data_IF_646850407667
#
_entry.id   IF_646850407667
#
_cell.length_a   1.000
_cell.length_b   1.000
_cell.length_c   1.000
_cell.angle_alpha   90.00
_cell.angle_beta   90.00
_cell.angle_gamma   90.00
#
_symmetry.space_group_name_H-M   'P 1'
#
loop_
_entity.id
_entity.type
_entity.pdbx_description
1 polymer ?
#
# COMPACT_ATOMS: atom_id res chain seq x y z
N UNK A 1 -26.55 -27.38 12.62
CA UNK A 1 -25.20 -27.30 13.07
C UNK A 1 -25.54 -26.19 14.34
N UNK A 2 -25.22 -26.89 15.95
CA UNK A 2 -24.45 -25.51 16.84
C UNK A 2 -23.25 -25.45 16.56
N UNK A 3 -22.77 -24.62 15.68
CA UNK A 3 -21.56 -24.04 15.02
C UNK A 3 -21.23 -23.31 16.23
N UNK A 4 -19.83 -23.07 16.77
CA UNK A 4 -19.18 -22.25 17.32
C UNK A 4 -18.80 -21.06 16.26
N UNK A 5 -19.51 -19.71 16.28
CA UNK A 5 -18.68 -19.14 14.81
C UNK A 5 -18.46 -17.44 15.80
N UNK A 6 -16.98 -16.73 15.85
CA UNK A 6 -16.67 -15.62 16.47
C UNK A 6 -17.19 -14.40 15.08
N UNK A 7 -17.51 -13.25 15.44
CA UNK A 7 -17.17 -12.31 14.54
C UNK A 7 -16.37 -11.33 14.94
N UNK A 8 -15.66 -10.48 14.22
CA UNK A 8 -15.28 -8.83 14.57
C UNK A 8 -15.31 -8.51 13.52
N UNK A 9 -14.89 -7.06 13.90
CA UNK A 9 -14.77 -5.82 13.14
C UNK A 9 -14.04 -5.01 13.50
N UNK A 10 -13.08 -4.37 12.34
CA UNK A 10 -11.86 -3.66 13.12
C UNK A 10 -11.87 -2.15 11.42
N UNK A 11 -11.40 -1.05 11.91
CA UNK A 11 -10.99 -0.16 11.10
C UNK A 11 -9.26 0.55 11.24
N UNK A 12 -8.93 0.30 10.24
CA UNK A 12 -7.47 0.55 10.06
C UNK A 12 -7.55 1.78 8.76
N UNK A 13 -6.69 2.82 9.29
CA UNK A 13 -6.25 4.13 9.11
C UNK A 13 -5.06 3.71 8.27
N UNK A 14 -4.83 4.38 6.57
CA UNK A 14 -3.80 4.98 5.85
C UNK A 14 -3.09 6.16 5.87
N UNK A 15 -1.83 5.90 5.82
CA UNK A 15 -0.74 6.47 6.13
C UNK A 15 -0.54 6.65 7.21
N UNK A 16 0.88 8.06 7.69
CA UNK A 16 1.50 8.20 8.52
C UNK A 16 0.28 9.07 9.47
N UNK A 17 -0.19 10.12 8.61
CA UNK A 17 -1.09 11.06 10.09
C UNK A 17 -0.60 12.11 10.92
N UNK A 18 -2.11 12.35 11.57
CA UNK A 18 -1.66 13.02 13.15
C UNK A 18 -0.91 14.01 12.87
N UNK A 19 -1.10 14.99 11.87
CA UNK A 19 -0.16 15.84 11.66
C UNK A 19 1.25 16.10 11.39
N UNK A 20 1.80 14.81 10.82
CA UNK A 20 2.92 14.41 10.71
C UNK A 20 3.26 14.68 8.97
N UNK A 21 4.03 15.39 8.46
CA UNK A 21 4.39 15.29 6.71
C UNK A 21 4.52 13.80 6.10
N UNK A 22 3.62 13.63 5.22
CA UNK A 22 2.87 12.32 4.32
C UNK A 22 2.73 12.28 3.04
N UNK A 23 4.53 12.99 2.60
CA UNK A 23 4.55 13.05 0.88
C UNK A 23 4.61 11.60 0.30
N UNK A 24 3.99 11.41 -1.04
CA UNK A 24 4.43 10.56 -1.82
C UNK A 24 5.12 11.10 -3.35
N UNK A 25 6.31 11.03 -3.54
CA UNK A 25 6.97 11.18 -4.94
C UNK A 25 6.91 10.47 -5.98
N UNK A 26 7.05 10.83 -7.38
CA UNK A 26 7.17 9.95 -8.55
C UNK A 26 7.88 10.89 -9.46
N UNK A 27 8.75 10.36 -10.30
CA UNK A 27 9.33 10.91 -11.61
C UNK A 27 9.07 9.90 -12.60
N UNK A 28 8.80 9.95 -13.62
CA UNK A 28 8.77 9.25 -14.70
C UNK A 28 9.58 10.14 -15.78
N UNK A 29 10.46 9.39 -16.76
CA UNK A 29 11.01 9.36 -17.76
C UNK A 29 11.27 8.63 -18.82
N UNK A 30 11.00 9.04 -19.89
CA UNK A 30 11.02 8.51 -21.18
C UNK A 30 12.20 8.15 -21.68
N UNK A 31 12.72 6.50 -21.89
CA UNK A 31 14.64 6.35 -22.31
C UNK A 31 14.39 5.36 -23.10
N UNK A 32 15.01 5.51 -23.81
CA UNK A 32 14.76 4.29 -25.16
C UNK A 32 13.44 3.64 -25.59
N UNK A 33 12.50 4.06 -25.40
CA UNK A 33 11.25 4.21 -26.08
C UNK A 33 10.49 3.66 -25.14
N UNK A 34 11.03 3.67 -23.39
CA UNK A 34 10.46 3.13 -22.42
C UNK A 34 10.60 4.26 -21.22
N UNK A 35 8.87 4.02 -20.50
CA UNK A 35 8.67 4.80 -19.06
C UNK A 35 9.79 4.22 -18.34
N UNK A 36 10.42 4.84 -18.03
CA UNK A 36 11.26 4.50 -16.38
C UNK A 36 10.60 5.19 -14.95
N UNK A 37 10.15 4.15 -14.41
CA UNK A 37 9.08 4.99 -12.89
C UNK A 37 10.55 4.74 -11.88
N UNK A 38 10.60 6.04 -11.46
CA UNK A 38 11.51 6.08 -10.35
C UNK A 38 10.62 6.79 -8.88
N UNK A 39 10.74 6.20 -7.93
CA UNK A 39 10.19 6.12 -6.57
C UNK A 39 11.13 5.62 -5.34
N UNK A 40 11.38 6.04 -4.42
CA UNK A 40 12.30 5.86 -2.74
C UNK A 40 10.69 4.87 -2.45
N UNK A 41 9.68 4.68 -2.53
CA UNK A 41 8.83 3.98 -2.15
C UNK A 41 9.64 2.15 -1.93
N UNK A 42 10.03 2.14 -0.80
CA UNK A 42 10.29 0.31 -0.78
C UNK A 42 9.49 -0.51 -0.93
N UNK A 43 9.67 -1.77 -1.97
CA UNK A 43 8.78 -2.85 -1.91
C UNK A 43 9.56 -3.47 -0.96
N UNK A 44 8.94 -4.14 0.23
CA UNK A 44 9.21 -4.95 1.24
C UNK A 44 8.59 -6.68 1.28
N UNK A 45 8.25 -6.92 -0.31
CA UNK A 45 7.36 -7.79 -0.70
C UNK A 45 5.53 -7.86 -0.57
N UNK A 46 5.02 -6.38 -0.39
CA UNK A 46 3.83 -6.34 -0.87
C UNK A 46 3.31 -5.85 -2.05
N UNK A 47 3.87 -5.56 -2.87
CA UNK A 47 3.87 -5.74 -4.37
C UNK A 47 3.84 -4.25 -4.95
N UNK A 48 4.68 -3.40 -4.16
CA UNK A 48 3.63 -1.53 -4.30
C UNK A 48 4.64 -1.69 -5.94
N UNK A 49 5.59 -1.99 -6.22
CA UNK A 49 6.35 -1.89 -7.43
C UNK A 49 5.52 -2.01 -8.64
N UNK A 50 4.46 -3.09 -8.35
CA UNK A 50 4.24 -4.00 -9.23
C UNK A 50 2.72 -3.09 -9.40
N UNK A 51 2.40 -2.76 -8.65
CA UNK A 51 1.09 -1.82 -8.19
C UNK A 51 1.54 -0.18 -9.29
N UNK A 52 2.82 0.04 -9.08
CA UNK A 52 2.64 1.60 -9.26
C UNK A 52 2.92 1.33 -10.83
N UNK A 53 3.60 0.05 -11.34
CA UNK A 53 3.77 -0.25 -13.28
C UNK A 53 2.19 -0.11 -13.58
N UNK A 54 0.89 -0.36 -12.60
CA UNK A 54 -0.15 -1.08 -13.49
C UNK A 54 -1.05 0.46 -13.51
N UNK A 55 -0.68 1.17 -12.29
CA UNK A 55 -1.42 2.67 -12.28
C UNK A 55 -0.84 3.82 -13.22
N UNK A 56 0.09 3.36 -13.93
CA UNK A 56 0.98 4.29 -15.03
C UNK A 56 0.13 3.49 -16.25
N UNK A 57 0.59 2.21 -16.20
CA UNK A 57 -0.08 1.82 -17.47
C UNK A 57 -1.99 1.65 -17.93
N UNK A 58 -2.59 2.01 -16.66
CA UNK A 58 -3.98 2.35 -16.39
C UNK A 58 -4.09 3.77 -17.16
N UNK A 59 -3.24 4.81 -16.54
CA UNK A 59 -3.29 5.92 -17.00
C UNK A 59 -3.21 6.43 -18.10
N UNK A 60 -2.10 5.64 -18.91
CA UNK A 60 -1.11 6.22 -20.05
C UNK A 60 -2.08 5.56 -21.56
N UNK A 61 -2.50 4.10 -20.94
CA UNK A 61 -3.02 3.10 -22.08
C UNK A 61 -1.55 2.22 -22.43
N UNK A 62 -0.47 2.28 -21.77
CA UNK A 62 0.74 1.95 -22.47
C UNK A 62 1.00 -0.38 -21.37
N UNK A 63 1.25 -0.56 -22.38
CA UNK A 63 1.84 -1.89 -21.72
C UNK A 63 2.76 -1.89 -21.03
N UNK A 64 2.27 -2.77 -19.97
CA UNK A 64 3.17 -3.28 -18.70
C UNK A 64 4.68 -3.42 -19.16
N UNK A 65 4.63 -4.46 -20.17
CA UNK A 65 6.04 -4.05 -20.99
C UNK A 65 6.98 -2.73 -21.05
N UNK A 66 6.09 -1.84 -21.30
CA UNK A 66 6.62 -0.32 -22.34
C UNK A 66 7.25 0.73 -20.91
N UNK A 67 6.77 0.04 -19.05
CA UNK A 67 6.87 0.54 -17.91
C UNK A 67 8.15 -0.54 -17.23
N UNK A 68 9.21 0.67 -17.00
CA UNK A 68 10.20 -0.10 -15.78
C UNK A 68 10.02 0.57 -14.68
N UNK A 69 9.86 -0.26 -13.29
CA UNK A 69 10.25 0.41 -12.42
C UNK A 69 11.79 0.40 -11.41
N UNK A 70 12.46 1.27 -11.68
CA UNK A 70 13.95 1.32 -11.39
C UNK A 70 14.40 1.60 -9.97
N UNK A 71 13.27 1.22 -9.00
CA UNK A 71 12.87 0.86 -7.43
C UNK A 71 13.69 2.13 -6.66
N UNK A 72 14.03 1.66 -5.59
CA UNK A 72 14.50 2.86 -4.28
C UNK A 72 15.81 3.01 -4.87
N UNK A 73 16.36 3.49 -5.41
CA UNK A 73 18.01 4.38 -5.53
C UNK A 73 17.95 5.36 -5.10
N UNK A 74 18.48 5.63 -3.96
CA UNK A 74 18.47 6.88 -3.49
C UNK A 74 19.48 7.91 -3.81
N UNK A 75 20.10 7.80 -4.90
CA UNK A 75 20.64 8.43 -6.19
C UNK A 75 19.75 9.15 -7.03
N UNK A 76 18.91 8.21 -7.56
CA UNK A 76 18.05 8.85 -9.23
C UNK A 76 16.13 9.09 -8.22
N UNK A 77 15.98 8.18 -7.39
CA UNK A 77 14.81 7.91 -6.88
C UNK A 77 14.06 9.15 -6.21
N UNK A 78 13.21 10.41 -6.08
CA UNK A 78 12.64 11.05 -5.30
C UNK A 78 12.50 10.29 -4.35
N UNK A 79 12.64 10.65 -2.74
CA UNK A 79 12.25 10.49 -1.76
C UNK A 79 10.56 10.71 -1.49
N UNK A 80 10.05 9.53 -1.33
CA UNK A 80 9.08 9.65 -1.28
C UNK A 80 8.28 9.26 0.36
N UNK A 81 9.17 9.16 1.29
CA UNK A 81 8.65 8.53 2.55
C UNK A 81 8.97 7.41 3.10
N UNK A 82 8.53 6.91 4.33
CA UNK A 82 8.44 5.72 4.85
C UNK A 82 7.59 4.99 4.36
N UNK A 83 8.00 3.24 3.88
CA UNK A 83 7.17 2.24 3.81
C UNK A 83 6.62 1.55 4.96
N UNK A 84 5.46 2.48 5.52
CA UNK A 84 5.02 2.02 6.41
C UNK A 84 3.33 2.45 6.60
N UNK A 85 2.77 2.37 8.13
CA UNK A 85 1.26 2.70 7.71
C UNK A 85 -0.02 2.67 6.69
N UNK A 86 0.69 1.66 5.92
CA UNK A 86 -0.40 1.36 4.81
C UNK A 86 -0.39 2.46 3.67
N UNK A 87 0.42 3.20 3.66
CA UNK A 87 0.50 4.65 2.71
C UNK A 87 1.11 4.28 1.28
N UNK A 88 1.85 3.36 0.83
CA UNK A 88 2.74 3.44 -0.55
C UNK A 88 1.57 3.69 -1.19
N UNK A 89 0.31 2.53 -1.61
CA UNK A 89 -0.83 2.46 -2.59
C UNK A 89 -1.45 4.13 -2.83
N UNK A 90 -1.59 4.23 -1.78
CA UNK A 90 -2.74 5.48 -1.98
C UNK A 90 -1.58 7.28 -1.57
N UNK A 91 -0.82 6.72 -1.01
CA UNK A 91 0.05 8.62 -0.83
C UNK A 91 1.31 8.47 -2.16
N UNK A 92 1.84 7.64 -2.37
CA UNK A 92 3.16 7.46 -3.32
C UNK A 92 2.21 6.73 -4.61
N UNK A 93 1.14 5.80 -4.60
CA UNK A 93 0.23 6.03 -5.80
C UNK A 93 -0.30 7.06 -6.69
N UNK A 94 -0.84 8.09 -5.44
CA UNK A 94 -1.67 8.98 -6.00
C UNK A 94 -0.41 10.37 -6.60
N UNK A 95 1.05 10.46 -6.17
CA UNK A 95 2.11 10.80 -7.24
C UNK A 95 2.27 10.19 -8.04
N UNK A 96 2.42 8.83 -8.17
CA UNK A 96 2.52 8.13 -9.55
C UNK A 96 1.31 8.25 -10.29
N UNK A 97 0.15 8.54 -10.34
CA UNK A 97 -1.30 8.58 -10.92
C UNK A 97 -1.57 10.26 -11.53
N UNK A 98 -0.72 11.16 -10.79
CA UNK A 98 -0.53 12.38 -11.45
C UNK A 98 0.37 12.64 -12.51
N UNK A 99 1.70 11.99 -12.10
CA UNK A 99 3.02 11.62 -12.76
C UNK A 99 2.95 11.17 -14.10
N UNK A 100 1.59 9.85 -13.79
CA UNK A 100 1.21 9.31 -15.11
C UNK A 100 -0.11 10.09 -16.03
N UNK A 101 -0.85 11.14 -15.67
CA UNK A 101 -1.42 11.63 -16.21
C UNK A 101 -1.07 12.56 -16.94
N UNK A 102 -0.21 13.43 -16.60
CA UNK A 102 0.85 14.48 -17.34
C UNK A 102 1.59 14.09 -18.36
N UNK A 103 2.16 12.67 -18.00
CA UNK A 103 2.50 11.68 -19.34
C UNK A 103 1.54 11.44 -20.60
N UNK A 104 0.29 10.70 -20.19
CA UNK A 104 -0.47 10.40 -21.22
C UNK A 104 -1.15 12.20 -21.59
N UNK A 105 -1.05 13.17 -21.49
CA UNK A 105 -1.22 14.15 -21.96
C UNK A 105 -0.62 14.71 -23.12
N UNK A 106 1.07 14.47 -22.30
CA UNK A 106 2.27 14.60 -23.52
C UNK A 106 1.94 13.63 -24.79
N UNK A 107 1.77 12.17 -24.47
CA UNK A 107 1.29 11.62 -25.16
C UNK A 107 0.20 11.57 -25.91
N UNK A 108 -0.66 12.02 -25.72
CA UNK A 108 -1.31 12.51 -27.15
C UNK A 108 -1.42 13.89 -27.56
N UNK A 109 -0.65 14.95 -27.10
CA UNK A 109 0.14 16.10 -28.21
C UNK A 109 0.98 15.24 -29.22
N UNK A 110 1.90 13.89 -29.35
CA UNK A 110 2.52 13.45 -30.09
C UNK A 110 1.65 12.08 -30.72
N UNK A 111 0.80 12.21 -30.84
CA UNK A 111 -0.12 11.06 -30.96
C UNK A 111 0.50 9.59 -30.86
N UNK A 112 0.75 9.56 -29.64
CA UNK A 112 0.90 8.17 -29.01
C UNK A 112 2.48 7.78 -29.14
N UNK A 113 3.40 8.78 -29.91
CA UNK A 113 4.57 8.23 -29.91
C UNK A 113 5.51 8.73 -28.73
N UNK A 114 6.28 7.25 -28.49
CA UNK A 114 7.41 7.59 -27.11
C UNK A 114 8.35 8.12 -27.72
N UNK A 115 9.14 7.86 -28.79
CA UNK A 115 10.05 8.44 -29.20
C UNK A 115 10.46 10.05 -29.06
N UNK A 116 9.04 10.93 -29.53
CA UNK A 116 9.39 11.95 -29.75
C UNK A 116 9.33 12.77 -27.51
N UNK A 117 9.03 12.27 -26.93
CA UNK A 117 9.07 12.16 -25.37
C UNK A 117 10.65 11.85 -24.87
N UNK A 118 11.34 11.13 -25.65
CA UNK A 118 12.64 11.37 -25.62
C UNK A 118 13.20 12.12 -24.76
N UNK A 119 14.22 11.51 -23.32
CA UNK A 119 14.37 12.57 -22.17
C UNK A 119 13.22 13.28 -21.51
N UNK A 120 12.26 13.41 -21.93
CA UNK A 120 11.07 13.94 -20.97
C UNK A 120 10.87 13.17 -19.15
N UNK A 121 11.12 14.33 -18.47
CA UNK A 121 10.26 14.01 -17.17
C UNK A 121 9.46 14.47 -17.28
N UNK A 122 8.32 13.96 -16.05
CA UNK A 122 7.28 13.95 -15.25
C UNK A 122 7.15 13.84 -13.69
N UNK A 123 7.11 15.23 -12.94
CA UNK A 123 7.47 14.79 -11.56
C UNK A 123 6.26 15.17 -11.04
N UNK A 124 5.66 14.30 -10.26
CA UNK A 124 4.60 14.87 -9.00
C UNK A 124 5.19 14.49 -7.60
N UNK A 125 4.36 15.50 -6.87
CA UNK A 125 4.13 15.28 -5.89
C UNK A 125 3.11 15.70 -4.82
N UNK A 126 2.39 14.17 -4.36
CA UNK A 126 1.33 14.52 -3.46
C UNK A 126 1.13 14.39 -1.80
N UNK A 127 0.36 15.40 -1.23
CA UNK A 127 0.81 15.80 0.15
C UNK A 127 -0.65 15.95 0.43
N UNK A 128 -1.21 15.32 1.21
CA UNK A 128 -3.22 15.26 2.19
C UNK A 128 -2.37 16.17 3.85
N UNK A 129 -2.95 17.02 4.06
CA UNK A 129 -2.32 17.87 5.45
C UNK A 129 -3.50 16.96 6.73
N UNK A 130 -3.02 16.43 7.04
CA UNK A 130 -3.74 15.77 8.62
C UNK A 130 -3.55 16.69 9.54
N UNK A 131 -4.54 16.61 10.66
CA UNK A 131 -4.63 17.28 11.82
C UNK A 131 -3.92 16.40 13.19
N UNK A 132 -3.06 17.05 13.97
CA UNK A 132 -2.51 16.78 15.28
C UNK A 132 -2.70 16.39 15.87
N UNK A 133 -2.43 15.35 17.10
CA UNK A 133 -3.16 15.15 18.19
C UNK A 133 -3.37 16.04 18.85
N UNK A 134 -4.84 15.74 19.13
CA UNK A 134 -5.17 16.94 20.63
C UNK A 134 -5.43 18.37 19.75
N UNK A 135 -5.59 17.90 18.42
CA UNK A 135 -6.82 19.17 17.66
C UNK A 135 -7.90 19.71 18.37
N UNK A 136 -7.56 20.76 17.99
CA UNK A 136 -9.23 21.73 18.96
C UNK A 136 -10.74 21.82 17.93
N UNK A 137 -10.52 21.32 16.82
CA UNK A 137 -10.88 21.12 15.64
C UNK A 137 -12.60 19.99 15.91
N UNK A 138 -13.71 20.86 15.48
CA UNK A 138 -14.98 20.01 15.66
C UNK A 138 -15.02 18.57 15.15
N UNK A 139 -13.94 18.55 14.28
CA UNK A 139 -13.89 17.32 12.81
C UNK A 139 -12.25 17.39 12.61
N UNK A 140 -11.64 16.95 13.52
CA UNK A 140 -10.34 16.41 13.25
C UNK A 140 -9.87 15.94 12.36
N UNK A 141 -9.23 15.63 10.96
CA UNK A 141 -8.95 14.79 9.99
C UNK A 141 -7.40 14.46 10.53
N UNK A 142 -7.56 12.71 11.25
CA UNK A 142 -6.74 12.53 11.59
C UNK A 142 -5.64 11.76 10.64
N UNK A 143 -6.16 11.36 9.68
CA UNK A 143 -5.46 10.24 8.61
C UNK A 143 -6.21 10.77 7.44
N UNK A 144 -5.33 10.33 6.26
CA UNK A 144 -5.95 10.52 4.97
C UNK A 144 -7.39 9.56 4.11
N UNK A 145 -6.87 8.36 4.73
CA UNK A 145 -8.02 7.30 4.57
C UNK A 145 -8.06 5.93 5.79
N UNK A 146 -9.37 5.40 5.56
CA UNK A 146 -9.54 4.37 6.41
C UNK A 146 -10.13 3.15 5.68
N UNK A 147 -9.28 1.59 5.98
CA UNK A 147 -9.90 0.77 5.62
C UNK A 147 -10.99 -0.02 7.14
N UNK A 148 -11.83 -1.01 6.12
CA UNK A 148 -12.96 -1.54 7.09
C UNK A 148 -12.45 -3.55 6.79
N UNK A 149 -12.63 -4.30 8.10
CA UNK A 149 -12.54 -5.20 8.00
C UNK A 149 -13.54 -5.87 8.61
N UNK A 150 -14.73 -7.18 8.50
CA UNK A 150 -14.91 -7.78 9.04
C UNK A 150 -14.78 -9.64 8.86
N UNK A 151 -14.25 -10.04 9.88
CA UNK A 151 -13.66 -11.67 10.08
C UNK A 151 -15.16 -12.17 10.62
N UNK A 152 -15.24 -13.20 10.26
CA UNK A 152 -16.03 -14.41 10.72
C UNK A 152 -14.98 -15.78 10.99
N UNK A 153 -15.16 -16.57 12.10
CA UNK A 153 -13.94 -17.41 12.30
C UNK A 153 -14.88 -18.43 12.65
N UNK A 154 -15.42 -19.61 12.26
CA UNK A 154 -16.03 -20.78 12.37
C UNK A 154 -14.93 -21.92 12.91
N UNK A 155 -15.26 -22.92 14.04
CA UNK A 155 -14.73 -23.91 14.45
C UNK A 155 -16.04 -24.93 14.69
N UNK A 156 -15.13 -26.23 14.01
CA UNK A 156 -15.59 -27.30 14.04
C UNK A 156 -16.04 -27.93 15.95
N UNK A 157 -16.45 -28.97 15.75
CA UNK A 157 -16.90 -29.95 16.74
C UNK A 157 -16.05 -30.10 18.12
N UNK A 158 -14.94 -30.42 17.23
CA UNK A 158 -13.56 -30.17 18.22
C UNK A 158 -12.74 -28.72 18.21
N UNK A 159 -13.77 -27.92 18.34
CA UNK A 159 -13.29 -26.24 18.57
C UNK A 159 -11.84 -25.98 18.00
N UNK A 160 -12.20 -26.84 16.61
CA UNK A 160 -10.40 -25.83 15.89
C UNK A 160 -10.98 -25.39 15.13
N UNK A 161 -10.17 -24.60 14.50
CA UNK A 161 -10.77 -23.81 13.05
C UNK A 161 -11.04 -24.26 11.87
N UNK A 162 -12.18 -24.27 11.16
CA UNK A 162 -12.65 -25.18 10.27
C UNK A 162 -12.97 -23.72 8.99
N UNK A 163 -12.83 -22.62 9.57
CA UNK A 163 -13.26 -21.87 7.63
C UNK A 163 -13.22 -20.17 8.76
N UNK A 164 -12.42 -19.57 7.78
CA UNK A 164 -12.18 -18.03 8.29
C UNK A 164 -12.81 -17.71 6.53
N UNK A 165 -13.75 -16.51 7.12
CA UNK A 165 -14.38 -15.51 5.81
C UNK A 165 -13.90 -14.33 6.27
N UNK A 166 -13.23 -13.12 5.43
CA UNK A 166 -12.20 -12.15 5.72
C UNK A 166 -13.16 -11.33 4.81
N UNK A 167 -14.26 -10.37 4.93
CA UNK A 167 -14.19 -9.00 4.06
C UNK A 167 -13.66 -7.87 4.47
N UNK A 168 -12.85 -7.29 3.40
CA UNK A 168 -12.62 -6.20 3.62
C UNK A 168 -12.74 -5.02 2.60
N UNK A 169 -13.06 -3.64 3.22
CA UNK A 169 -13.21 -2.54 2.14
C UNK A 169 -12.02 -1.55 2.47
N UNK A 170 -11.50 -1.61 1.13
CA UNK A 170 -10.09 -1.30 0.86
C UNK A 170 -9.74 -0.16 -0.48
N UNK A 171 -11.46 0.43 -0.66
CA UNK A 171 -11.31 0.75 -1.94
C UNK A 171 -11.45 0.52 -3.16
N UNK A 172 -10.87 1.18 -3.99
CA UNK A 172 -10.55 1.03 -5.12
C UNK A 172 -9.22 -0.28 -5.12
N UNK A 173 -9.60 -1.49 -5.87
CA UNK A 173 -8.31 -1.84 -5.96
C UNK A 173 -7.62 -2.23 -6.99
N UNK A 174 -6.15 -2.28 -7.02
CA UNK A 174 -5.44 -1.88 -8.39
C UNK A 174 -5.04 -2.92 -8.91
N UNK A 175 -4.75 -3.96 -7.39
CA UNK A 175 -3.83 -5.52 -8.13
C UNK A 175 -4.65 -6.59 -7.17
N UNK A 176 -5.77 -7.29 -7.71
CA UNK A 176 -6.67 -8.22 -6.91
C UNK A 176 -5.77 -9.44 -5.83
N UNK A 177 -4.91 -9.71 -7.15
CA UNK A 177 -4.02 -10.73 -6.22
C UNK A 177 -3.05 -10.09 -5.19
N UNK A 178 -2.73 -9.29 -4.68
CA UNK A 178 -1.85 -8.79 -4.21
C UNK A 178 -2.60 -8.43 -3.15
N UNK A 179 -3.78 -7.82 -3.37
CA UNK A 179 -4.42 -7.24 -1.76
C UNK A 179 -5.29 -8.70 -1.24
N UNK A 180 -5.51 -10.00 -2.01
CA UNK A 180 -5.76 -10.76 -1.77
C UNK A 180 -4.50 -11.35 -0.59
N UNK A 181 -3.32 -11.75 -1.47
CA UNK A 181 -2.21 -12.08 -0.65
C UNK A 181 -2.13 -11.23 1.06
N UNK A 182 -2.51 -9.56 0.67
CA UNK A 182 -2.18 -9.04 2.18
C UNK A 182 -3.22 -9.38 3.14
N UNK A 183 -4.54 -10.07 2.81
CA UNK A 183 -5.31 -10.57 3.00
C UNK A 183 -5.30 -11.71 4.25
N UNK A 184 -4.71 -12.82 3.21
CA UNK A 184 -4.86 -14.02 3.56
C UNK A 184 -3.15 -13.96 4.71
N UNK A 185 -2.37 -13.34 4.21
CA UNK A 185 -1.25 -12.68 5.50
C UNK A 185 -1.63 -12.49 6.69
N UNK A 186 -2.46 -11.23 6.66
CA UNK A 186 -3.22 -10.86 7.96
C UNK A 186 -3.79 -11.71 8.72
N UNK A 187 -4.66 -12.68 8.09
CA UNK A 187 -5.24 -13.21 8.92
C UNK A 187 -4.73 -14.35 9.23
N UNK A 188 -3.52 -15.36 8.75
CA UNK A 188 -2.39 -15.63 9.20
C UNK A 188 -2.01 -15.60 10.42
N UNK A 189 -1.50 -13.65 10.57
CA UNK A 189 -1.32 -13.60 11.47
C UNK A 189 -1.63 -13.43 12.72
N UNK A 190 -3.71 -13.14 12.86
CA UNK A 190 -3.68 -13.16 13.75
C UNK A 190 -4.69 -14.34 14.48
N UNK A 191 -4.24 -15.67 13.13
CA UNK A 191 -4.41 -17.09 13.49
C UNK A 191 -3.39 -17.37 14.55
N UNK A 192 -2.13 -17.05 14.15
CA UNK A 192 -0.60 -17.18 15.07
C UNK A 192 -0.75 -16.80 16.33
N UNK A 193 -1.28 -15.55 16.29
CA UNK A 193 -1.07 -14.48 17.70
C UNK A 193 -2.10 -15.08 18.57
N UNK A 194 -3.27 -15.63 18.37
CA UNK A 194 -4.44 -16.46 18.70
C UNK A 194 -3.73 -17.79 19.04
N UNK A 195 -3.55 -18.22 18.33
CA UNK A 195 -3.64 -19.53 18.88
C UNK A 195 -1.90 -20.39 19.09
N UNK A 196 -1.24 -20.51 18.51
CA UNK A 196 -0.03 -20.25 18.56
C UNK A 196 1.42 -19.56 19.39
N UNK A 197 1.08 -18.37 19.36
CA UNK A 197 1.92 -17.33 19.99
C UNK A 197 1.99 -17.06 21.42
N UNK A 198 3.28 -16.72 22.48
CA UNK A 198 3.25 -17.23 23.69
C UNK A 198 4.37 -15.64 24.06
N UNK A 199 4.55 -14.73 24.08
CA UNK A 199 5.31 -13.57 24.65
C UNK A 199 5.47 -13.38 25.88
N UNK A 200 6.30 -14.23 26.83
CA UNK A 200 5.84 -14.27 28.32
C UNK A 200 6.91 -13.19 28.95
N UNK A 201 6.78 -12.56 29.78
CA UNK A 201 7.09 -11.37 30.12
C UNK A 201 7.54 -11.65 31.57
N UNK A 202 8.78 -11.45 32.10
CA UNK A 202 9.31 -11.64 34.07
C UNK A 202 9.85 -10.39 34.25
N UNK A 203 9.50 -9.41 35.04
CA UNK A 203 10.11 -8.05 35.54
C UNK A 203 10.15 -7.58 34.03
N UNK A 204 9.60 -7.52 32.91
CA UNK A 204 9.49 -6.83 31.75
C UNK A 204 10.98 -7.47 30.56
N UNK A 205 11.04 -8.49 31.08
CA UNK A 205 12.02 -9.20 30.12
C UNK A 205 11.51 -10.56 29.61
N UNK A 206 11.81 -10.29 28.01
CA UNK A 206 11.27 -10.91 27.61
C UNK A 206 11.38 -12.94 27.92
N UNK A 207 11.15 -14.11 28.12
CA UNK A 207 11.48 -15.27 28.33
C UNK A 207 11.69 -15.91 27.50
N UNK A 208 11.02 -15.89 26.32
CA UNK A 208 11.39 -16.60 24.93
C UNK A 208 12.67 -16.57 24.62
N UNK A 209 13.37 -17.62 23.95
CA UNK A 209 14.25 -17.77 23.00
C UNK A 209 13.98 -17.08 21.72
N UNK A 210 15.36 -15.96 20.87
CA UNK A 210 14.76 -15.36 19.93
C UNK A 210 14.98 -16.52 18.91
N UNK A 211 13.58 -15.69 18.13
CA UNK A 211 13.23 -16.45 16.56
C UNK A 211 12.32 -17.59 16.97
N UNK A 212 11.67 -17.38 18.53
CA UNK A 212 10.64 -18.45 19.05
C UNK A 212 9.39 -17.76 19.83
N UNK A 213 8.53 -17.93 19.50
CA UNK A 213 7.37 -17.13 20.16
C UNK A 213 6.19 -18.18 20.15
#
# INVERSE_FOLDING_TARGET
>A
NEGHAGIACAMKNSGVGVGLPDKGRCRLEVHDGVVQLYSAASDIGQGCATVFVQMVAEATGLGRGEIRNRGSNSEVAPDSGTTSGSRQTLITGEAVRMAAAELSDAMREVGGDLSQLEGREFFAEYFEPTDPLGSKKPYPKSHVAYGFATHVVVLDKDRRVSEVYAAHDSGKVVNPIAIQGQIEGGVLMGLGYALTEKFDLKDCVPQNKYGTL
#
